data_IF_519944040461
#
_entry.id   IF_519944040461
#
_cell.length_a   1.000
_cell.length_b   1.000
_cell.length_c   1.000
_cell.angle_alpha   90.00
_cell.angle_beta   90.00
_cell.angle_gamma   90.00
#
_symmetry.space_group_name_H-M   'P 1'
#
loop_
_entity.id
_entity.type
_entity.pdbx_description
1 polymer ?
#
# COMPACT_ATOMS: atom_id res chain seq x y z
N UNK A 1 -41.21 -63.75 -62.65
CA UNK A 1 -40.23 -62.54 -62.97
C UNK A 1 -40.10 -61.08 -62.11
N UNK A 2 -38.91 -61.01 -61.15
CA UNK A 2 -37.73 -60.98 -62.01
C UNK A 2 -36.85 -60.10 -60.98
N UNK A 3 -36.02 -60.20 -60.07
CA UNK A 3 -34.91 -59.92 -59.76
C UNK A 3 -35.10 -57.92 -59.53
N UNK A 4 -34.63 -57.19 -58.57
CA UNK A 4 -33.11 -56.46 -58.16
C UNK A 4 -33.26 -55.48 -57.49
N UNK A 5 -33.04 -55.72 -56.28
CA UNK A 5 -31.43 -55.37 -55.44
C UNK A 5 -31.07 -53.81 -55.83
N UNK A 6 -31.24 -52.89 -54.42
CA UNK A 6 -30.10 -51.62 -54.50
C UNK A 6 -30.63 -50.82 -54.17
N UNK A 7 -31.24 -50.39 -52.37
CA UNK A 7 -30.15 -49.80 -51.71
C UNK A 7 -30.17 -49.91 -50.43
N UNK A 8 -29.75 -50.83 -49.40
CA UNK A 8 -29.43 -50.57 -48.20
C UNK A 8 -28.19 -50.46 -47.98
N UNK A 9 -27.55 -49.20 -48.43
CA UNK A 9 -26.14 -48.88 -48.33
C UNK A 9 -25.91 -47.29 -48.27
N UNK A 10 -27.02 -46.60 -46.90
CA UNK A 10 -26.98 -45.08 -47.10
C UNK A 10 -27.66 -44.82 -45.30
N UNK A 11 -26.05 -44.52 -44.90
CA UNK A 11 -26.42 -43.94 -43.38
C UNK A 11 -26.02 -44.70 -41.92
N UNK A 12 -24.66 -45.44 -42.13
CA UNK A 12 -23.90 -46.01 -40.57
C UNK A 12 -22.45 -44.90 -40.38
N UNK A 13 -22.16 -44.25 -41.75
CA UNK A 13 -20.73 -43.55 -41.08
C UNK A 13 -21.05 -41.74 -40.79
N UNK A 14 -22.19 -41.64 -40.80
CA UNK A 14 -22.19 -39.95 -40.00
C UNK A 14 -22.09 -40.00 -38.80
N UNK A 15 -22.47 -41.32 -37.59
CA UNK A 15 -22.52 -41.41 -36.70
C UNK A 15 -21.22 -41.49 -35.89
N UNK A 16 -20.39 -42.29 -36.17
CA UNK A 16 -18.37 -42.63 -35.90
C UNK A 16 -18.25 -41.48 -35.74
N UNK A 17 -18.52 -40.24 -36.46
CA UNK A 17 -17.80 -39.12 -36.90
C UNK A 17 -18.34 -38.05 -36.07
N UNK A 18 -19.24 -38.31 -35.76
CA UNK A 18 -19.85 -36.86 -34.79
C UNK A 18 -19.45 -37.18 -33.01
N UNK A 19 -19.97 -38.52 -32.66
CA UNK A 19 -19.72 -38.50 -31.39
C UNK A 19 -18.20 -38.27 -30.67
N UNK A 20 -16.71 -38.43 -31.81
CA UNK A 20 -15.92 -38.43 -30.97
C UNK A 20 -15.74 -36.99 -31.01
N UNK A 21 -16.20 -35.95 -31.50
CA UNK A 21 -16.04 -34.21 -31.49
C UNK A 21 -16.79 -33.54 -30.64
N UNK A 22 -17.96 -34.16 -30.42
CA UNK A 22 -18.61 -33.62 -29.28
C UNK A 22 -18.22 -33.91 -27.96
N UNK A 23 -17.28 -35.31 -27.47
CA UNK A 23 -16.52 -36.14 -26.67
C UNK A 23 -15.40 -34.90 -26.02
N UNK A 24 -14.66 -34.24 -27.16
CA UNK A 24 -13.47 -33.62 -27.47
C UNK A 24 -14.19 -31.83 -26.31
N UNK A 25 -15.12 -31.47 -26.86
CA UNK A 25 -15.36 -30.29 -26.58
C UNK A 25 -15.67 -30.16 -24.85
N UNK A 26 -16.39 -31.95 -24.58
CA UNK A 26 -16.75 -31.61 -23.20
C UNK A 26 -15.12 -31.83 -22.26
N UNK A 27 -14.33 -32.11 -22.59
CA UNK A 27 -13.13 -32.49 -21.73
C UNK A 27 -11.98 -31.58 -22.61
N UNK A 28 -12.02 -30.39 -22.85
CA UNK A 28 -11.16 -29.55 -22.68
C UNK A 28 -11.59 -27.93 -22.50
N UNK A 29 -12.59 -28.20 -21.47
CA UNK A 29 -13.23 -27.14 -20.62
C UNK A 29 -12.47 -26.89 -19.04
N UNK A 30 -11.43 -27.88 -19.19
CA UNK A 30 -10.65 -27.05 -18.15
C UNK A 30 -10.22 -26.31 -18.34
N UNK A 31 -10.66 -25.31 -17.16
CA UNK A 31 -10.79 -23.86 -16.49
C UNK A 31 -9.85 -23.74 -15.95
N UNK A 32 -8.68 -23.34 -16.86
CA UNK A 32 -7.22 -23.01 -16.24
C UNK A 32 -7.78 -22.00 -15.27
N UNK A 33 -7.36 -22.41 -13.62
CA UNK A 33 -8.11 -21.66 -12.91
C UNK A 33 -6.52 -20.83 -12.53
N UNK A 34 -6.59 -19.86 -13.15
CA UNK A 34 -5.24 -18.92 -12.93
C UNK A 34 -5.52 -18.59 -11.66
N UNK A 35 -4.97 -18.93 -10.68
CA UNK A 35 -5.03 -18.06 -9.32
C UNK A 35 -4.78 -17.11 -9.30
N UNK A 36 -6.09 -16.18 -8.81
CA UNK A 36 -6.47 -14.90 -8.77
C UNK A 36 -4.80 -14.13 -8.68
N UNK A 37 -4.48 -13.49 -9.51
CA UNK A 37 -3.06 -12.99 -9.42
C UNK A 37 -3.00 -11.61 -7.80
N UNK A 38 -2.55 -11.78 -6.95
CA UNK A 38 -2.43 -11.08 -5.80
C UNK A 38 -0.92 -10.97 -5.61
N UNK A 39 -1.21 -9.12 -5.53
CA UNK A 39 0.14 -8.87 -5.66
C UNK A 39 0.64 -8.77 -3.77
N UNK A 40 1.64 -9.02 -3.93
CA UNK A 40 2.13 -9.14 -2.32
C UNK A 40 2.51 -7.72 -1.56
N UNK A 41 2.18 -7.85 -0.22
CA UNK A 41 1.90 -7.00 0.56
C UNK A 41 3.36 -5.84 0.11
N UNK A 42 4.37 -6.33 0.31
CA UNK A 42 5.42 -5.63 -0.08
C UNK A 42 5.36 -4.74 -0.98
N UNK A 43 5.30 -4.77 -2.22
CA UNK A 43 4.91 -4.64 -3.27
C UNK A 43 4.18 -3.56 -3.49
N UNK A 44 2.74 -4.26 -2.64
CA UNK A 44 1.51 -3.12 -2.76
C UNK A 44 1.83 -1.73 -1.97
N UNK A 45 2.38 -2.03 -0.81
CA UNK A 45 2.79 -1.26 -0.11
C UNK A 45 3.91 -0.26 -0.55
N UNK A 46 4.86 -0.72 -1.05
CA UNK A 46 5.77 -0.03 -2.30
C UNK A 46 5.26 0.80 -3.48
N UNK A 47 3.80 0.45 -3.86
CA UNK A 47 3.30 0.89 -4.77
C UNK A 47 2.43 2.18 -4.28
N UNK A 48 1.87 2.06 -3.28
CA UNK A 48 1.31 2.89 -2.54
C UNK A 48 1.66 4.27 -1.94
N UNK A 49 3.49 4.35 -1.79
CA UNK A 49 4.29 5.51 -1.90
C UNK A 49 4.15 5.97 -2.52
N UNK A 50 3.85 6.07 -4.08
CA UNK A 50 3.31 6.74 -5.27
C UNK A 50 2.11 8.14 -4.86
N UNK A 51 2.73 9.33 -5.28
CA UNK A 51 1.94 10.40 -4.95
C UNK A 51 0.82 10.31 -5.89
N UNK A 52 -0.84 10.50 -5.59
CA UNK A 52 -2.01 10.96 -6.79
C UNK A 52 -2.32 12.13 -6.63
N UNK A 53 -2.70 12.90 -7.49
CA UNK A 53 -3.33 13.76 -7.41
C UNK A 53 -5.31 14.08 -7.60
N UNK A 54 -5.89 14.64 -6.40
CA UNK A 54 -7.30 14.61 -6.37
C UNK A 54 -7.82 16.05 -6.31
N UNK A 55 -7.60 16.20 -7.49
CA UNK A 55 -8.48 17.85 -7.73
C UNK A 55 -8.37 18.88 -7.20
N UNK A 56 -7.48 18.93 -6.46
CA UNK A 56 -6.59 20.02 -5.76
C UNK A 56 -5.93 19.77 -4.60
N UNK A 57 -6.13 18.32 -3.59
CA UNK A 57 -4.78 18.08 -2.77
C UNK A 57 -3.67 16.92 -3.81
N UNK A 58 -2.56 16.48 -3.17
CA UNK A 58 -1.59 16.07 -3.27
C UNK A 58 -1.11 15.06 -2.33
N UNK A 59 -1.69 13.83 -2.00
CA UNK A 59 -1.68 12.69 -1.07
C UNK A 59 -0.84 11.15 -1.59
N UNK A 60 -0.32 10.43 -0.97
CA UNK A 60 0.17 9.37 -1.19
C UNK A 60 -1.07 8.46 -1.56
N UNK A 61 -1.23 7.68 -2.24
CA UNK A 61 -1.93 6.19 -2.44
C UNK A 61 -2.86 5.72 -1.84
N UNK A 62 -1.33 5.27 -0.49
CA UNK A 62 -1.68 4.97 0.69
C UNK A 62 -3.01 5.80 1.31
N UNK A 63 -2.73 6.49 1.47
CA UNK A 63 -3.98 7.65 2.21
C UNK A 63 -5.49 7.23 1.60
N UNK A 64 -5.31 7.41 0.36
CA UNK A 64 -6.68 7.24 -0.85
C UNK A 64 -7.56 6.08 -0.72
N UNK A 65 -5.93 4.74 -0.01
CA UNK A 65 -6.61 3.46 0.19
C UNK A 65 -7.56 3.16 1.61
N UNK A 66 -6.79 3.72 2.44
CA UNK A 66 -7.47 3.49 3.69
C UNK A 66 -8.86 4.42 4.01
N UNK A 67 -8.85 5.48 3.29
CA UNK A 67 -10.26 6.36 3.24
C UNK A 67 -11.56 5.55 2.32
N UNK A 68 -11.10 4.53 1.27
CA UNK A 68 -11.70 3.96 0.52
C UNK A 68 -12.52 2.57 0.82
N UNK A 69 -11.28 2.54 1.42
CA UNK A 69 -11.20 0.36 1.65
C UNK A 69 -11.50 0.57 3.47
N UNK A 70 -12.55 -0.64 3.78
CA UNK A 70 -12.71 -1.07 5.06
C UNK A 70 -11.92 -2.15 4.87
N UNK A 71 -10.96 -2.65 6.11
CA UNK A 71 -10.09 -3.53 6.12
C UNK A 71 -10.33 -4.88 5.98
N UNK A 72 -10.59 -5.54 5.68
CA UNK A 72 -10.98 -7.08 5.81
C UNK A 72 -10.06 -8.03 5.99
N UNK A 73 -10.56 -9.06 6.61
CA UNK A 73 -9.55 -10.39 7.26
C UNK A 73 -8.68 -10.79 6.73
N UNK A 74 -8.75 -10.92 5.06
CA UNK A 74 -8.21 -11.86 4.66
C UNK A 74 -7.02 -10.98 3.84
N UNK A 75 -6.97 -9.89 3.42
CA UNK A 75 -6.08 -8.92 2.45
C UNK A 75 -5.78 -7.76 2.84
N UNK A 76 -4.30 -7.21 2.90
CA UNK A 76 -4.49 -5.64 3.48
C UNK A 76 -4.86 -4.54 2.29
N UNK A 77 -5.61 -3.59 2.82
CA UNK A 77 -6.31 -2.35 2.38
C UNK A 77 -4.97 -1.92 1.33
N UNK A 78 -3.98 -1.93 1.06
CA UNK A 78 -2.94 -1.34 -0.21
C UNK A 78 -2.86 -2.72 -0.72
N UNK A 79 -2.77 -4.33 -0.84
CA UNK A 79 -3.20 -4.72 -1.47
C UNK A 79 -4.66 -5.14 -2.52
N UNK A 80 -5.71 -4.78 -1.93
CA UNK A 80 -6.29 -4.44 -2.56
C UNK A 80 -7.08 -3.50 -3.56
N UNK A 81 -6.39 -2.24 -2.92
CA UNK A 81 -6.32 -1.34 -3.43
C UNK A 81 -4.84 -1.11 -4.88
N UNK A 82 -4.04 -1.88 -4.97
CA UNK A 82 -2.99 -1.75 -5.61
C UNK A 82 -3.47 -2.90 -6.76
N UNK A 83 -4.24 -4.03 -6.57
CA UNK A 83 -5.44 -4.61 -7.14
C UNK A 83 -6.02 -4.32 -7.95
N UNK A 84 -6.43 -2.98 -7.37
CA UNK A 84 -8.01 -2.22 -8.13
C UNK A 84 -7.49 -1.44 -9.07
N UNK A 85 -6.21 -0.60 -8.91
CA UNK A 85 -5.51 0.13 -9.63
C UNK A 85 -5.03 -0.33 -10.84
N UNK A 86 -4.21 -1.58 -10.84
CA UNK A 86 -3.13 -2.02 -11.44
C UNK A 86 -3.69 -2.90 -12.43
N UNK A 87 -4.87 -3.99 -11.96
CA UNK A 87 -5.38 -4.85 -12.43
C UNK A 87 -6.67 -4.83 -13.34
N UNK A 88 -7.57 -3.42 -12.47
CA UNK A 88 -8.97 -3.57 -12.65
C UNK A 88 -8.99 -2.15 -13.67
N UNK A 89 -7.98 -1.66 -14.27
CA UNK A 89 -7.19 -0.27 -14.89
C UNK A 89 -8.19 1.08 -14.29
N UNK A 90 -7.99 0.92 -13.02
CA UNK A 90 -7.83 2.03 -11.83
C UNK A 90 -6.96 3.23 -12.55
N UNK A 91 -5.79 2.61 -12.79
CA UNK A 91 -4.87 3.61 -13.00
C UNK A 91 -5.39 4.46 -14.38
N UNK A 92 -5.99 4.65 -15.30
CA UNK A 92 -6.28 5.44 -16.49
C UNK A 92 -6.88 6.47 -15.56
N UNK A 93 -7.43 6.67 -14.65
CA UNK A 93 -8.41 8.09 -14.16
C UNK A 93 -7.73 8.67 -13.44
N UNK A 94 -6.39 8.14 -12.46
CA UNK A 94 -5.62 8.70 -11.44
C UNK A 94 -4.47 9.50 -12.17
N UNK A 95 -4.48 10.72 -11.76
CA UNK A 95 -3.47 11.56 -12.29
C UNK A 95 -2.20 11.62 -11.18
N UNK A 96 -1.17 11.11 -11.84
CA UNK A 96 0.04 10.50 -10.86
C UNK A 96 1.40 11.20 -11.99
N UNK A 97 1.29 11.76 -12.80
CA UNK A 97 2.40 12.53 -13.69
C UNK A 97 2.44 13.70 -13.82
N UNK A 98 3.44 14.41 -12.71
CA UNK A 98 3.12 15.88 -12.04
C UNK A 98 3.96 16.30 -13.51
N UNK A 99 3.64 17.23 -14.42
CA UNK A 99 4.64 18.40 -15.28
C UNK A 99 4.08 19.75 -15.28
N UNK A 100 5.49 20.52 -15.27
CA UNK A 100 5.34 21.84 -14.94
C UNK A 100 5.50 22.82 -16.26
N UNK A 101 3.87 23.53 -16.28
CA UNK A 101 3.65 24.48 -17.33
C UNK A 101 3.60 25.65 -16.66
N UNK A 102 4.79 26.64 -17.17
CA UNK A 102 4.52 27.92 -17.24
C UNK A 102 4.67 28.53 -15.51
N UNK A 103 5.29 27.39 -14.86
CA UNK A 103 5.54 27.48 -12.98
C UNK A 103 4.52 26.90 -12.15
N UNK A 104 3.73 26.54 -13.05
CA UNK A 104 2.67 25.52 -12.38
C UNK A 104 2.63 24.20 -12.22
N UNK A 105 2.29 23.32 -11.20
CA UNK A 105 2.67 21.82 -11.51
C UNK A 105 0.99 21.27 -11.95
N UNK A 106 1.34 21.03 -13.20
CA UNK A 106 -0.04 20.28 -13.49
C UNK A 106 0.02 18.44 -13.26
N UNK A 107 -1.14 17.73 -12.51
CA UNK A 107 -0.86 16.20 -12.44
C UNK A 107 -1.60 15.70 -13.56
N UNK A 108 -0.69 14.59 -14.61
CA UNK A 108 -1.90 14.06 -15.61
C UNK A 108 -1.75 12.74 -15.23
N UNK A 109 -2.88 12.17 -15.97
CA UNK A 109 -3.26 11.14 -15.84
C UNK A 109 -2.50 9.84 -17.07
N UNK A 110 -2.36 8.67 -17.27
CA UNK A 110 -1.37 7.78 -18.53
C UNK A 110 -2.33 7.95 -19.52
N UNK A 111 -3.63 7.96 -19.71
CA UNK A 111 -4.73 8.28 -20.64
C UNK A 111 -4.87 10.16 -20.97
N UNK A 112 -5.00 10.84 -19.97
CA UNK A 112 -5.57 12.29 -20.76
C UNK A 112 -4.41 13.24 -21.64
N UNK A 113 -5.16 13.99 -22.58
CA UNK A 113 -4.87 14.54 -24.02
C UNK A 113 -3.58 15.70 -23.01
N UNK A 114 -2.43 14.61 -23.29
CA UNK A 114 -0.91 15.70 -22.93
C UNK A 114 -0.66 16.57 -23.59
N UNK A 115 -0.03 18.14 -23.43
CA UNK A 115 0.01 18.69 -23.95
C UNK A 115 1.31 18.90 -24.64
N UNK A 116 1.07 19.68 -25.86
CA UNK A 116 2.57 19.71 -26.73
C UNK A 116 3.68 20.57 -26.43
N UNK A 117 3.35 20.69 -25.14
CA UNK A 117 4.55 22.00 -24.66
C UNK A 117 5.43 20.76 -23.46
N UNK A 118 4.82 19.34 -23.61
CA UNK A 118 5.62 17.81 -23.06
C UNK A 118 6.44 16.99 -23.92
N UNK A 119 7.50 16.75 -24.26
CA UNK A 119 8.82 16.13 -24.83
C UNK A 119 8.21 15.04 -25.17
N UNK A 120 8.11 14.82 -26.33
CA UNK A 120 7.37 13.29 -27.12
C UNK A 120 8.47 11.86 -26.37
N UNK A 121 9.61 12.19 -25.79
CA UNK A 121 9.97 11.05 -24.90
C UNK A 121 9.09 10.78 -23.21
N UNK A 122 8.98 12.24 -22.65
CA UNK A 122 7.92 12.45 -21.80
C UNK A 122 6.47 11.43 -21.49
N UNK A 123 6.14 12.31 -23.17
CA UNK A 123 4.65 11.84 -23.00
C UNK A 123 4.89 10.11 -23.64
N UNK A 124 5.49 10.07 -24.25
CA UNK A 124 6.15 8.42 -24.33
C UNK A 124 5.88 7.37 -22.96
N UNK A 125 6.62 7.97 -22.25
CA UNK A 125 6.87 7.53 -20.97
C UNK A 125 5.64 7.62 -20.18
N UNK A 126 4.71 8.15 -20.20
CA UNK A 126 3.34 8.40 -19.27
C UNK A 126 2.59 7.39 -20.19
N UNK A 127 2.53 7.10 -21.07
CA UNK A 127 1.53 6.31 -21.88
C UNK A 127 2.08 5.06 -21.54
N UNK A 128 3.53 4.77 -21.42
CA UNK A 128 4.22 3.09 -21.35
C UNK A 128 4.64 2.96 -20.19
N UNK A 129 4.33 3.28 -19.73
CA UNK A 129 5.10 3.24 -17.94
C UNK A 129 4.17 2.21 -16.96
N UNK A 130 3.08 2.26 -16.99
CA UNK A 130 1.84 1.13 -16.95
C UNK A 130 1.79 0.11 -17.53
N UNK A 131 1.53 0.25 -18.70
CA UNK A 131 1.28 -1.14 -19.39
C UNK A 131 2.31 -1.87 -19.28
N UNK A 132 3.65 -1.43 -18.92
CA UNK A 132 5.16 -2.22 -18.89
C UNK A 132 5.11 -2.52 -17.54
N UNK A 133 4.42 -2.06 -16.16
CA UNK A 133 4.44 -2.09 -15.09
C UNK A 133 3.45 -3.56 -14.77
N UNK A 134 2.31 -3.49 -15.32
CA UNK A 134 1.38 -4.43 -15.26
C UNK A 134 1.68 -5.68 -16.29
N UNK A 135 2.40 -5.74 -17.44
CA UNK A 135 3.34 -6.90 -17.64
C UNK A 135 3.69 -7.36 -16.39
N UNK A 136 5.00 -6.56 -16.19
CA UNK A 136 5.77 -7.39 -15.17
C UNK A 136 4.99 -8.04 -13.68
N UNK A 137 3.89 -7.01 -13.66
CA UNK A 137 2.68 -7.50 -12.76
C UNK A 137 2.12 -9.28 -12.61
N UNK A 138 1.72 -9.03 -14.15
CA UNK A 138 1.30 -10.20 -14.71
C UNK A 138 2.20 -11.46 -14.73
N UNK A 139 3.41 -10.67 -14.59
CA UNK A 139 4.68 -12.02 -15.10
C UNK A 139 5.15 -12.44 -13.53
N UNK A 140 4.82 -12.15 -12.25
CA UNK A 140 4.83 -12.10 -11.21
C UNK A 140 6.30 -11.73 -11.47
N UNK A 141 7.37 -11.00 -11.79
CA UNK A 141 8.73 -10.03 -11.88
C UNK A 141 9.01 -8.96 -10.30
N UNK A 142 8.65 -9.55 -9.50
CA UNK A 142 8.07 -8.42 -8.58
C UNK A 142 9.53 -7.55 -8.43
N UNK A 143 10.80 -8.00 -8.49
CA UNK A 143 11.86 -7.00 -8.12
C UNK A 143 11.72 -6.02 -9.38
N UNK A 144 11.56 -6.18 -10.70
CA UNK A 144 11.51 -5.58 -11.62
C UNK A 144 10.01 -4.62 -11.44
N UNK A 145 8.94 -5.09 -11.06
CA UNK A 145 8.13 -4.20 -10.04
C UNK A 145 8.90 -3.29 -9.24
N UNK A 146 9.25 -3.57 -8.25
CA UNK A 146 9.65 -2.41 -7.34
C UNK A 146 10.82 -1.37 -8.23
N UNK A 147 11.73 -1.90 -9.48
CA UNK A 147 12.76 -0.79 -9.40
C UNK A 147 11.48 0.20 -10.71
N UNK A 148 10.29 -0.42 -11.76
CA UNK A 148 9.72 0.30 -12.27
C UNK A 148 8.71 1.60 -10.84
N UNK A 149 8.45 0.74 -10.04
CA UNK A 149 7.91 2.39 -8.53
C UNK A 149 8.83 3.03 -8.11
N UNK A 150 9.93 2.37 -8.14
CA UNK A 150 11.07 3.64 -7.76
C UNK A 150 11.36 4.65 -8.91
N UNK A 151 11.50 4.08 -10.39
CA UNK A 151 11.70 4.78 -11.32
C UNK A 151 10.24 6.37 -11.32
N UNK A 152 9.02 5.86 -11.06
CA UNK A 152 8.03 6.33 -10.62
C UNK A 152 8.15 7.49 -9.65
N UNK A 153 8.42 7.11 -8.43
CA UNK A 153 9.08 7.60 -7.45
C UNK A 153 9.91 8.91 -7.93
N UNK A 154 11.13 8.29 -8.71
CA UNK A 154 12.23 9.31 -8.86
C UNK A 154 11.59 10.75 -9.71
N UNK A 155 10.64 10.02 -11.09
CA UNK A 155 9.83 10.97 -11.89
C UNK A 155 8.91 11.92 -10.77
N UNK A 156 8.59 11.48 -10.05
CA UNK A 156 7.40 12.48 -8.83
C UNK A 156 8.17 13.45 -8.47
N UNK A 157 9.43 12.99 -7.78
CA UNK A 157 10.41 13.68 -7.55
C UNK A 157 11.15 14.79 -7.82
N UNK A 158 11.42 14.71 -9.14
CA UNK A 158 12.43 15.37 -9.89
C UNK A 158 11.06 16.48 -10.55
N UNK A 159 10.20 15.90 -11.43
CA UNK A 159 8.74 17.07 -12.16
C UNK A 159 8.13 17.61 -11.20
N UNK A 160 7.50 16.58 -10.01
CA UNK A 160 5.91 17.13 -9.15
C UNK A 160 7.22 18.33 -8.03
N UNK A 161 6.94 19.67 -8.52
CA UNK A 161 8.03 20.46 -7.58
C UNK A 161 7.82 20.58 -6.00
N UNK A 162 7.00 19.31 -4.90
CA UNK A 162 7.41 18.92 -4.08
C UNK A 162 9.10 18.71 -4.15
N UNK A 163 10.31 19.28 -3.04
CA UNK A 163 10.70 18.26 -2.67
C UNK A 163 10.26 17.84 -1.65
N UNK A 164 10.25 16.35 -1.67
CA UNK A 164 9.23 15.45 -1.11
C UNK A 164 10.12 15.61 0.80
N UNK A 165 9.64 15.94 1.56
CA UNK A 165 9.83 15.60 2.69
C UNK A 165 11.05 14.92 2.80
N UNK A 166 11.82 14.70 2.72
CA UNK A 166 13.07 13.35 3.28
C UNK A 166 12.80 12.73 4.50
N UNK A 167 12.32 11.27 3.62
CA UNK A 167 12.51 10.19 4.91
C UNK A 167 13.17 10.44 5.74
N UNK A 168 12.71 10.53 6.58
CA UNK A 168 13.38 10.93 8.09
C UNK A 168 15.16 9.98 7.98
N UNK A 169 16.08 10.53 7.48
CA UNK A 169 17.26 10.13 7.70
C UNK A 169 17.36 9.26 9.18
N UNK A 170 18.36 8.31 8.84
CA UNK A 170 18.19 7.62 10.40
C UNK A 170 18.83 8.41 11.28
N UNK A 171 19.63 9.52 11.15
CA UNK A 171 19.75 10.73 12.25
C UNK A 171 18.56 11.26 12.56
N UNK A 172 17.70 11.72 12.07
CA UNK A 172 15.93 11.81 12.59
C UNK A 172 15.35 11.41 13.48
N UNK A 173 15.57 10.29 13.40
CA UNK A 173 15.09 9.08 14.22
C UNK A 173 15.88 9.05 15.47
N UNK A 174 17.31 9.00 15.03
CA UNK A 174 18.28 9.18 16.75
C UNK A 174 17.96 10.43 17.59
N UNK A 175 17.51 11.84 16.98
CA UNK A 175 17.23 12.68 17.16
C UNK A 175 15.79 12.46 18.29
N UNK A 176 14.78 11.73 17.79
CA UNK A 176 13.69 11.92 18.35
C UNK A 176 13.37 10.71 19.01
N UNK A 177 14.56 10.09 19.52
CA UNK A 177 14.59 9.15 20.29
C UNK A 177 15.53 10.00 22.04
N UNK A 178 16.32 10.71 21.00
CA UNK A 178 17.28 11.34 22.12
C UNK A 178 16.20 12.13 22.42
N UNK A 179 15.60 13.05 21.79
CA UNK A 179 14.40 14.13 22.77
C UNK A 179 13.53 13.15 24.14
N UNK A 180 13.09 12.03 23.17
CA UNK A 180 12.10 11.32 24.53
C UNK A 180 12.99 10.68 25.45
N UNK A 181 14.02 10.18 25.23
CA UNK A 181 14.82 10.17 26.71
C UNK A 181 15.58 11.40 27.78
N UNK A 182 15.78 12.33 27.28
CA UNK A 182 15.33 13.53 27.97
C UNK A 182 14.33 14.03 28.38
N UNK A 183 13.39 13.89 28.13
CA UNK A 183 11.76 14.04 28.54
C UNK A 183 11.56 13.14 29.65
N UNK A 184 12.30 11.93 29.51
CA UNK A 184 11.73 10.50 30.43
C UNK A 184 12.78 11.35 31.47
N UNK A 185 14.18 11.50 31.68
CA UNK A 185 14.65 11.69 32.71
C UNK A 185 14.28 13.51 33.50
N UNK A 186 14.08 14.35 32.90
CA UNK A 186 13.13 15.75 33.11
C UNK A 186 11.91 15.44 34.09
N UNK A 187 11.12 14.05 33.43
CA UNK A 187 9.83 13.73 34.05
C UNK A 187 10.27 12.74 35.21
N UNK A 188 11.14 12.46 34.93
CA UNK A 188 11.84 11.66 36.36
C UNK A 188 12.12 12.18 37.20
N UNK A 189 12.75 13.86 36.92
CA UNK A 189 13.45 14.10 38.31
C UNK A 189 12.56 15.10 38.61
N UNK A 190 10.84 15.24 38.59
CA UNK A 190 10.22 16.40 38.42
C UNK A 190 9.11 15.47 39.91
N UNK A 191 8.82 13.74 39.41
CA UNK A 191 8.18 12.90 40.27
C UNK A 191 8.93 12.91 41.52
N UNK A 192 10.26 12.55 41.19
CA UNK A 192 11.38 12.37 42.40
C UNK A 192 11.13 13.79 43.43
N UNK A 193 11.27 14.46 42.79
CA UNK A 193 11.02 15.95 43.74
C UNK A 193 10.06 16.45 44.10
N UNK A 194 9.09 15.78 43.72
CA UNK A 194 7.51 16.08 44.61
C UNK A 194 7.19 14.99 45.19
N UNK A 195 7.97 13.90 45.31
CA UNK A 195 7.65 12.57 46.39
C UNK A 195 8.70 12.96 47.70
N UNK A 196 9.90 13.65 47.43
CA UNK A 196 11.01 14.12 48.28
C UNK A 196 10.36 15.09 49.31
N UNK A 197 9.48 15.94 48.87
CA UNK A 197 9.17 17.17 50.14
C UNK A 197 8.29 16.39 50.34
N UNK A 198 7.05 15.69 50.32
CA UNK A 198 5.86 15.25 50.86
C UNK A 198 6.15 14.09 52.25
N UNK A 199 7.30 13.48 52.24
CA UNK A 199 7.74 12.44 53.47
C UNK A 199 8.05 13.69 54.93
N UNK A 200 7.02 14.52 54.94
CA UNK A 200 6.77 14.85 56.54
C UNK A 200 6.92 13.80 57.47
N UNK A 201 7.65 13.31 58.56
CA UNK A 201 7.51 12.29 59.59
C UNK A 201 6.47 12.57 60.63
N UNK A 202 4.87 12.44 60.17
CA UNK A 202 3.80 12.28 60.92
C UNK A 202 3.59 11.58 62.57
N UNK A 203 5.18 11.31 62.77
CA UNK A 203 5.90 10.56 63.97
C UNK A 203 6.75 11.53 64.89
N UNK A 204 7.26 12.42 65.05
CA UNK A 204 8.05 13.55 66.08
C UNK A 204 7.00 13.81 66.84
N UNK A 205 5.60 14.25 67.22
CA UNK A 205 4.76 14.37 68.23
C UNK A 205 4.52 13.34 69.28
N UNK A 206 4.59 12.00 68.78
CA UNK A 206 4.79 10.79 70.03
C UNK A 206 5.74 10.77 70.54
N UNK A 207 6.95 11.34 70.47
CA UNK A 207 8.24 11.12 71.37
C UNK A 207 8.33 12.54 72.29
N UNK A 208 7.48 13.46 72.16
CA UNK A 208 7.65 14.74 73.22
C UNK A 208 6.76 14.41 74.43
N UNK A 209 5.74 13.70 73.89
CA UNK A 209 4.68 13.39 75.31
C UNK A 209 4.80 12.59 75.92
N UNK A 210 5.59 11.30 75.50
CA UNK A 210 6.33 10.32 76.36
C UNK A 210 7.21 11.20 77.46
N UNK A 211 8.23 11.76 77.28
CA UNK A 211 9.25 12.35 78.23
C UNK A 211 8.75 13.28 79.80
N UNK A 212 7.29 13.50 79.49
CA UNK A 212 7.23 14.69 80.01
C UNK A 212 6.61 14.02 81.72
N UNK A 213 5.55 12.64 81.18
CA UNK A 213 5.20 11.79 82.45
C UNK A 213 6.04 10.98 82.98
N UNK A 214 7.51 10.81 82.65
CA UNK A 214 8.76 9.86 83.44
C UNK A 214 9.53 10.91 84.50
N UNK A 215 9.04 11.94 84.40
CA UNK A 215 9.95 12.96 85.37
C UNK A 215 9.07 13.71 86.39
N UNK A 216 8.32 13.16 87.67
CA UNK A 216 7.95 13.51 88.72
C UNK A 216 7.41 12.64 89.24
N UNK A 217 8.21 11.76 90.38
CA UNK A 217 7.68 11.97 91.62
C UNK A 217 9.05 12.27 92.36
N UNK A 218 8.34 13.08 93.80
CA UNK A 218 8.76 12.44 95.11
C UNK A 218 8.30 14.03 96.38
N UNK A 219 7.44 13.55 97.21
CA UNK A 219 7.11 14.42 98.33
C UNK A 219 5.92 14.71 98.43
#
# INVERSE_FOLDING_TARGET
MGTVLRDTIFSENWIIRTVPVILILIAGSASLSASPLVIPQKQATHFCQLFASDGGSLSPISVHAHRTIQPDDSLSVEQIFAGYILLADGWQTMRLFPHQEDGVVLWYSATDELPASIDSEHQKYIREVFPRLIAEVQAGHWQTVDDYIDRMIQYQCQFGSQKLPPRPSSAAIIWIFILFLVLIILGINKSIFTLGISRKPASFYSFLLFKKFSNSPKG
#
